data_IF_936736360998
#
_entry.id   IF_936736360998
#
_cell.length_a   1.000
_cell.length_b   1.000
_cell.length_c   1.000
_cell.angle_alpha   90.00
_cell.angle_beta   90.00
_cell.angle_gamma   90.00
#
_symmetry.space_group_name_H-M   'P 1'
#
loop_
_entity.id
_entity.type
_entity.pdbx_description
1 polymer ?
#
# COMPACT_ATOMS: atom_id res chain seq x y z
N UNK A 1 -6.47 -14.59 8.30
CA UNK A 1 -6.59 -13.46 7.23
C UNK A 1 -6.01 -14.30 5.99
N UNK A 2 -6.29 -14.38 5.22
CA UNK A 2 -5.83 -15.05 3.81
C UNK A 2 -4.91 -14.28 3.31
N UNK A 3 -4.83 -12.96 3.51
CA UNK A 3 -3.80 -11.66 2.70
C UNK A 3 -2.56 -11.04 3.60
N UNK A 4 -3.16 -11.43 5.31
CA UNK A 4 -2.03 -11.26 5.69
C UNK A 4 -1.11 -12.24 5.92
N UNK A 5 -1.09 -13.47 5.65
CA UNK A 5 -0.31 -14.91 5.82
C UNK A 5 -0.23 -15.04 4.72
N UNK A 6 -0.16 -14.50 3.17
CA UNK A 6 0.35 -14.30 2.21
C UNK A 6 1.31 -13.00 2.24
N UNK A 7 1.23 -11.95 2.61
CA UNK A 7 1.95 -10.70 2.80
C UNK A 7 3.18 -11.40 4.12
N UNK A 8 2.77 -11.49 4.54
CA UNK A 8 3.85 -12.12 5.66
C UNK A 8 5.12 -13.52 5.24
N UNK A 9 4.21 -14.35 4.42
CA UNK A 9 5.08 -15.61 3.63
C UNK A 9 5.99 -14.70 3.34
N UNK A 10 5.80 -13.91 2.28
CA UNK A 10 6.15 -12.93 1.16
C UNK A 10 7.25 -12.22 2.03
N UNK A 11 7.10 -11.99 2.97
CA UNK A 11 8.19 -11.12 3.67
C UNK A 11 9.12 -11.53 4.10
N UNK A 12 8.93 -12.93 4.69
CA UNK A 12 9.98 -14.40 4.99
C UNK A 12 10.75 -14.62 3.67
N UNK A 13 10.50 -14.60 2.44
CA UNK A 13 10.97 -14.81 1.54
C UNK A 13 11.82 -13.96 0.79
N UNK A 14 12.16 -12.80 1.20
CA UNK A 14 12.46 -11.15 0.89
C UNK A 14 12.25 -9.91 0.31
N UNK A 15 10.67 -10.34 0.02
CA UNK A 15 9.87 -9.46 -0.69
C UNK A 15 9.86 -8.08 0.47
N UNK A 16 9.81 -7.35 0.05
CA UNK A 16 9.55 -5.53 0.92
C UNK A 16 8.20 -5.56 0.90
N UNK A 17 7.74 -5.89 2.08
CA UNK A 17 6.19 -4.89 2.32
C UNK A 17 5.60 -3.81 2.61
N UNK A 18 4.94 -2.81 1.99
CA UNK A 18 4.94 -1.21 2.15
C UNK A 18 2.67 -1.16 2.05
N UNK A 19 2.94 -0.12 2.79
CA UNK A 19 1.56 1.05 2.53
C UNK A 19 1.99 2.20 1.50
N UNK A 20 1.68 2.70 0.55
CA UNK A 20 1.26 3.77 0.42
C UNK A 20 -0.25 4.56 -0.10
N UNK A 21 -0.30 5.33 0.43
CA UNK A 21 -1.88 5.75 0.37
C UNK A 21 -2.08 7.49 0.70
N UNK A 22 -2.86 7.92 -0.15
CA UNK A 22 -3.23 9.48 -0.17
C UNK A 22 -4.10 10.05 0.90
N UNK A 23 -3.89 11.29 1.71
CA UNK A 23 -5.11 12.11 2.18
C UNK A 23 -5.93 12.34 1.70
N UNK A 24 -6.82 13.15 2.02
CA UNK A 24 -8.33 13.81 1.49
C UNK A 24 -7.31 14.85 0.36
N UNK A 25 -8.42 14.77 -1.23
CA UNK A 25 -7.93 16.18 -1.85
C UNK A 25 -8.47 17.62 -1.33
N UNK A 26 -9.23 17.74 -0.83
CA UNK A 26 -9.69 18.92 0.08
C UNK A 26 -9.80 18.94 1.17
N UNK A 27 -8.86 18.43 1.51
CA UNK A 27 -8.73 18.31 3.92
C UNK A 27 -8.24 19.35 4.09
N UNK A 28 -8.31 20.00 5.31
CA UNK A 28 -7.23 20.84 5.88
C UNK A 28 -6.39 19.95 6.68
N UNK A 29 -5.00 20.78 7.32
CA UNK A 29 -4.18 19.66 7.46
C UNK A 29 -4.84 18.87 9.12
N UNK A 30 -5.60 19.40 9.71
CA UNK A 30 -6.27 18.37 11.57
C UNK A 30 -6.98 17.31 10.35
N UNK A 31 -7.71 17.93 9.55
CA UNK A 31 -8.74 16.39 8.64
C UNK A 31 -7.62 15.52 8.15
N UNK A 32 -6.67 15.83 7.27
CA UNK A 32 -5.91 14.71 6.92
C UNK A 32 -4.74 13.91 8.05
N UNK A 33 -4.91 14.79 8.97
CA UNK A 33 -4.08 13.98 9.83
C UNK A 33 -5.34 12.87 11.07
N UNK A 34 -5.82 13.32 11.01
CA UNK A 34 -7.11 12.59 11.17
C UNK A 34 -7.35 11.37 10.40
N UNK A 35 -7.71 11.62 9.26
CA UNK A 35 -7.87 10.61 7.75
C UNK A 35 -6.35 10.15 8.14
N UNK A 36 -4.95 10.00 8.17
CA UNK A 36 -4.22 8.90 8.94
C UNK A 36 -4.21 8.28 9.62
N UNK A 37 -4.70 8.70 10.59
CA UNK A 37 -4.49 8.01 11.89
C UNK A 37 -5.98 7.19 12.09
N UNK A 38 -6.84 7.38 11.07
CA UNK A 38 -8.09 6.26 11.38
C UNK A 38 -7.78 5.72 9.91
N UNK A 39 -6.45 5.77 8.85
CA UNK A 39 -5.96 4.28 7.80
C UNK A 39 -5.09 3.73 8.68
N UNK A 40 -4.56 4.10 10.25
CA UNK A 40 -3.65 3.26 11.17
C UNK A 40 -4.19 2.63 11.39
N UNK A 41 -5.04 3.04 12.48
CA UNK A 41 -6.18 2.19 12.74
C UNK A 41 -6.87 0.88 11.68
N UNK A 42 -7.15 1.25 11.15
CA UNK A 42 -8.04 0.43 10.27
C UNK A 42 -6.67 -0.49 9.85
N UNK A 43 -5.49 -0.45 9.62
CA UNK A 43 -4.36 -1.33 9.45
C UNK A 43 -4.39 -2.06 10.34
N UNK A 44 -4.28 -1.17 11.66
CA UNK A 44 -4.04 -2.41 13.05
C UNK A 44 -5.41 -3.15 13.13
N UNK A 45 -6.61 -3.01 12.93
CA UNK A 45 -7.82 -3.61 12.85
C UNK A 45 -7.76 -5.18 12.16
N UNK A 46 -7.32 -4.90 10.82
CA UNK A 46 -7.39 -5.59 9.73
C UNK A 46 -6.63 -6.37 9.30
N UNK A 47 -5.11 -5.54 9.55
CA UNK A 47 -4.08 -6.10 9.03
C UNK A 47 -2.90 -6.16 9.85
N UNK A 48 -3.36 -6.68 11.32
CA UNK A 48 -2.48 -5.63 12.90
C UNK A 48 -1.42 -7.23 12.73
N UNK A 49 -1.40 -8.56 11.94
CA UNK A 49 -0.60 -9.27 12.37
C UNK A 49 0.26 -9.01 11.26
N UNK A 50 0.38 -8.47 10.36
CA UNK A 50 1.23 -8.08 8.98
C UNK A 50 2.41 -6.94 9.71
N UNK A 51 3.62 -7.74 9.23
CA UNK A 51 4.91 -6.79 9.45
C UNK A 51 4.91 -5.88 8.40
N UNK A 52 5.10 -4.49 9.01
CA UNK A 52 4.78 -3.88 7.05
C UNK A 52 6.41 -3.10 7.30
N UNK A 53 6.85 -3.27 6.27
CA UNK A 53 9.11 -2.43 6.23
C UNK A 53 8.26 -0.73 5.96
N UNK A 54 7.74 -0.21 5.55
CA UNK A 54 7.26 1.16 5.19
C UNK A 54 5.93 1.36 4.85
N UNK A 55 5.50 2.55 5.74
CA UNK A 55 3.84 2.58 5.86
C UNK A 55 4.13 4.18 5.69
N UNK A 56 3.40 4.65 4.15
CA UNK A 56 3.48 6.21 3.87
C UNK A 56 2.22 6.80 3.24
N UNK A 57 1.69 7.77 4.20
CA UNK A 57 0.70 8.46 4.25
C UNK A 57 1.20 9.52 3.90
N UNK A 58 0.42 9.80 2.81
CA UNK A 58 1.14 11.30 2.11
C UNK A 58 -0.02 11.95 1.16
N UNK A 59 0.24 13.29 1.22
CA UNK A 59 -0.81 14.81 0.29
C UNK A 59 -1.54 13.90 -0.95
N UNK A 60 -2.50 14.23 -1.28
CA UNK A 60 -3.38 13.81 -2.29
C UNK A 60 -3.09 13.91 -3.83
N UNK A 61 -2.65 13.57 -4.67
CA UNK A 61 -1.69 13.55 -5.91
C UNK A 61 -0.15 13.55 -6.05
N UNK A 62 0.38 13.71 -4.89
CA UNK A 62 1.62 13.71 -4.54
C UNK A 62 2.31 12.14 -5.51
N UNK A 63 3.04 11.68 -6.33
CA UNK A 63 3.50 10.36 -6.90
C UNK A 63 3.93 9.30 -5.92
N UNK A 64 2.93 8.32 -6.31
CA UNK A 64 3.39 7.36 -4.84
C UNK A 64 4.88 6.31 -5.26
N UNK A 65 5.61 6.36 -6.62
CA UNK A 65 6.70 5.85 -7.03
C UNK A 65 7.78 6.59 -5.96
N UNK A 66 7.50 8.17 -6.08
CA UNK A 66 8.43 8.97 -5.07
C UNK A 66 8.29 8.90 -3.97
N UNK A 67 7.26 8.64 -3.47
CA UNK A 67 7.09 8.50 -1.66
C UNK A 67 7.34 6.89 -1.35
N UNK A 68 7.77 5.80 -1.97
CA UNK A 68 7.85 4.67 -1.55
C UNK A 68 9.65 4.61 -1.18
N UNK A 69 10.22 4.15 -0.61
CA UNK A 69 11.64 4.31 -0.51
C UNK A 69 12.77 3.07 -1.24
N UNK A 70 12.01 1.86 -1.02
CA UNK A 70 12.82 1.00 -1.79
C UNK A 70 11.82 0.21 -3.08
N UNK A 71 10.74 -0.05 -3.10
CA UNK A 71 9.94 -0.46 -4.08
C UNK A 71 9.87 0.43 -5.34
N UNK A 72 9.99 1.60 -5.97
CA UNK A 72 9.44 2.29 -6.94
C UNK A 72 8.79 1.27 -8.36
N UNK A 73 10.06 0.59 -8.42
CA UNK A 73 10.15 -0.74 -9.65
C UNK A 73 9.13 -2.00 -9.20
N UNK A 74 9.30 -2.16 -7.76
CA UNK A 74 8.02 -3.51 -7.38
C UNK A 74 6.47 -3.44 -7.91
N UNK A 75 5.91 -4.54 -7.27
CA UNK A 75 4.52 -4.38 -7.48
C UNK A 75 3.63 -3.51 -6.60
N UNK A 76 3.03 -2.74 -7.46
CA UNK A 76 1.60 -1.92 -6.71
C UNK A 76 0.50 -2.73 -6.76
N UNK A 77 -0.19 -2.93 -5.99
CA UNK A 77 -2.15 -2.74 -6.04
C UNK A 77 -2.64 -1.26 -5.61
N UNK A 78 -3.50 -1.34 -6.35
CA UNK A 78 -4.16 0.04 -6.42
C UNK A 78 -5.58 0.05 -7.18
N UNK A 79 -6.57 0.67 -6.72
CA UNK A 79 -7.73 0.95 -7.03
C UNK A 79 -8.00 2.17 -8.14
N UNK A 80 -7.17 2.99 -8.10
CA UNK A 80 -7.11 3.93 -9.17
C UNK A 80 -5.95 3.34 -10.44
N UNK A 81 -6.87 3.10 -11.55
CA UNK A 81 -5.91 3.35 -13.08
C UNK A 81 -5.15 4.79 -13.02
N UNK A 82 -5.55 5.61 -12.48
CA UNK A 82 -4.30 6.76 -12.75
C UNK A 82 -3.01 6.75 -11.44
N UNK A 83 -3.05 6.02 -10.74
CA UNK A 83 -1.52 5.59 -9.99
C UNK A 83 -1.17 4.28 -9.83
N UNK A 84 -1.82 3.23 -10.89
CA UNK A 84 -1.47 2.32 -11.81
C UNK A 84 -0.63 2.65 -12.83
N UNK A 85 -1.04 3.95 -13.93
CA UNK A 85 -0.48 4.26 -15.37
C UNK A 85 0.37 4.77 -14.90
N UNK A 86 0.54 6.02 -13.50
CA UNK A 86 2.04 6.62 -13.10
C UNK A 86 2.95 5.95 -12.75
N UNK A 87 3.00 4.22 -11.79
CA UNK A 87 3.90 3.60 -11.28
C UNK A 87 4.61 3.41 -12.36
N UNK A 88 5.75 3.32 -11.71
CA UNK A 88 6.88 2.84 -12.65
C UNK A 88 7.62 1.26 -13.05
N UNK A 89 6.66 0.26 -11.70
CA UNK A 89 7.04 -0.97 -11.83
C UNK A 89 5.82 -1.45 -12.65
N UNK A 90 5.41 -2.43 -11.77
CA UNK A 90 4.39 -3.47 -12.49
C UNK A 90 3.06 -2.83 -11.56
N UNK A 91 1.86 -2.74 -11.72
CA UNK A 91 0.42 -1.89 -11.00
C UNK A 91 -0.53 -3.59 -11.35
N UNK A 92 -1.26 -3.89 -10.38
CA UNK A 92 -2.58 -4.33 -10.95
C UNK A 92 -3.38 -3.81 -9.91
N UNK A 93 -4.71 -4.21 -10.10
CA UNK A 93 -6.01 -3.72 -9.71
C UNK A 93 -5.92 -4.82 -8.17
N UNK A 94 -5.90 -3.75 -7.28
CA UNK A 94 -6.15 -4.66 -5.92
C UNK A 94 -7.41 -5.27 -5.83
N UNK A 95 -8.43 -5.66 -6.34
CA UNK A 95 -8.79 -6.70 -6.63
C UNK A 95 -8.79 -7.87 -7.17
N UNK A 96 -7.31 -7.91 -7.92
CA UNK A 96 -6.78 -9.34 -7.97
C UNK A 96 -5.58 -9.53 -6.85
N UNK A 97 -5.47 -8.88 -6.30
CA UNK A 97 -4.25 -9.21 -4.81
C UNK A 97 -3.90 -10.57 -4.64
N UNK A 98 -4.99 -11.16 -4.35
CA UNK A 98 -4.85 -12.52 -3.70
C UNK A 98 -4.31 -13.29 -4.82
N UNK A 99 -4.63 -13.45 -5.64
CA UNK A 99 -4.65 -14.73 -6.89
C UNK A 99 -3.02 -13.92 -7.43
N UNK A 100 -2.63 -12.88 -7.39
CA UNK A 100 -1.48 -12.04 -8.02
C UNK A 100 -0.10 -12.90 -7.04
N UNK A 101 -0.51 -12.47 -5.64
CA UNK A 101 -0.08 -12.59 -4.37
C UNK A 101 0.36 -14.20 -4.54
N UNK A 102 -0.40 -15.33 -4.69
CA UNK A 102 -0.40 -16.53 -4.89
C UNK A 102 0.85 -17.05 -6.34
N UNK A 103 0.84 -16.12 -7.13
CA UNK A 103 1.77 -16.53 -8.28
C UNK A 103 3.00 -16.14 -7.95
N UNK A 104 3.14 -15.60 -7.23
CA UNK A 104 4.78 -15.11 -6.49
C UNK A 104 5.23 -16.18 -5.61
N UNK A 105 4.53 -17.12 -5.41
CA UNK A 105 4.97 -18.94 -4.55
C UNK A 105 5.56 -19.36 -5.62
#
# INVERSE_FOLDING_TARGET
NVLARRLNALRARGYHIGIVSWTSKTGTDEFNEATKMAKLKWLSQHLGSVTWDEIEIIPYGFPKQKAVRFASEGILFDDEERNRKEWTGTAYDVNNILEILKGLF
#
